data_IF_709134710383
#
_entry.id   IF_709134710383
#
_cell.length_a   1.000
_cell.length_b   1.000
_cell.length_c   1.000
_cell.angle_alpha   90.00
_cell.angle_beta   90.00
_cell.angle_gamma   90.00
#
_symmetry.space_group_name_H-M   'P 1'
#
loop_
_entity.id
_entity.type
_entity.pdbx_description
1 polymer ?
#
# COMPACT_ATOMS: atom_id res chain seq x y z
N UNK A 1 -61.80 10.00 -55.35
CA UNK A 1 -60.64 9.25 -55.61
C UNK A 1 -60.27 8.73 -53.97
N UNK A 2 -61.46 7.96 -53.43
CA UNK A 2 -61.30 6.42 -53.73
C UNK A 2 -60.39 5.90 -52.42
N UNK A 3 -60.23 5.21 -51.72
CA UNK A 3 -60.69 3.92 -51.06
C UNK A 3 -58.99 2.95 -51.69
N UNK A 4 -58.55 2.64 -50.21
CA UNK A 4 -59.14 1.26 -49.50
C UNK A 4 -58.23 0.26 -49.03
N UNK A 5 -58.13 0.27 -47.53
CA UNK A 5 -58.19 -0.81 -47.06
C UNK A 5 -56.73 -1.92 -46.86
N UNK A 6 -56.87 -2.38 -45.53
CA UNK A 6 -55.75 -4.14 -45.86
C UNK A 6 -55.08 -3.97 -44.60
N UNK A 7 -55.54 -4.60 -43.45
CA UNK A 7 -54.59 -5.05 -42.27
C UNK A 7 -54.65 -6.88 -42.80
N UNK A 8 -53.91 -7.68 -41.70
CA UNK A 8 -53.31 -7.61 -40.55
C UNK A 8 -51.79 -8.66 -40.95
N UNK A 9 -51.06 -8.58 -40.58
CA UNK A 9 -49.94 -10.29 -39.97
C UNK A 9 -48.99 -10.35 -38.84
N UNK A 10 -49.44 -11.11 -38.08
CA UNK A 10 -49.24 -12.12 -36.83
C UNK A 10 -47.58 -12.18 -36.87
N UNK A 11 -46.99 -12.00 -35.90
CA UNK A 11 -46.49 -12.82 -34.78
C UNK A 11 -44.76 -13.02 -35.22
N UNK A 12 -43.92 -12.46 -34.81
CA UNK A 12 -42.85 -13.08 -33.77
C UNK A 12 -42.64 -12.52 -32.60
N UNK A 13 -42.89 -14.00 -32.03
CA UNK A 13 -42.13 -13.33 -30.45
C UNK A 13 -40.88 -13.31 -30.45
N UNK A 14 -39.74 -12.35 -29.72
CA UNK A 14 -38.47 -12.43 -29.24
C UNK A 14 -38.25 -13.28 -27.37
N UNK A 15 -38.18 -14.15 -27.49
CA UNK A 15 -37.71 -14.90 -26.83
C UNK A 15 -36.54 -14.17 -25.67
N UNK A 16 -36.96 -14.01 -24.86
CA UNK A 16 -35.93 -13.35 -23.53
C UNK A 16 -34.71 -14.36 -23.15
N UNK A 17 -33.71 -14.62 -23.97
CA UNK A 17 -32.74 -15.66 -23.16
C UNK A 17 -32.07 -14.94 -21.69
N UNK A 18 -32.81 -15.43 -21.10
CA UNK A 18 -32.31 -15.43 -19.75
C UNK A 18 -31.24 -16.45 -19.58
N UNK A 19 -30.06 -16.21 -19.87
CA UNK A 19 -28.94 -17.33 -19.54
C UNK A 19 -28.11 -16.82 -18.91
N UNK A 20 -28.10 -17.77 -17.20
CA UNK A 20 -26.97 -18.18 -16.69
C UNK A 20 -25.71 -17.15 -16.70
N UNK A 21 -26.18 -15.92 -15.85
CA UNK A 21 -25.17 -14.94 -14.53
C UNK A 21 -25.40 -15.22 -13.35
N UNK A 22 -26.53 -16.47 -12.69
CA UNK A 22 -26.42 -16.48 -11.49
C UNK A 22 -25.44 -16.94 -10.44
N UNK A 23 -24.95 -18.54 -10.89
CA UNK A 23 -24.18 -19.21 -10.19
C UNK A 23 -22.28 -19.19 -10.04
N UNK A 24 -21.83 -18.76 -10.44
CA UNK A 24 -20.86 -18.09 -10.02
C UNK A 24 -20.42 -17.29 -8.63
N UNK A 25 -21.52 -16.81 -8.26
CA UNK A 25 -21.47 -15.80 -7.02
C UNK A 25 -21.43 -17.06 -5.64
N UNK A 26 -21.86 -17.69 -5.85
CA UNK A 26 -22.40 -18.58 -4.65
C UNK A 26 -20.88 -19.76 -4.21
N UNK A 27 -20.18 -20.22 -4.63
CA UNK A 27 -18.96 -21.20 -4.83
C UNK A 27 -17.50 -20.07 -4.68
N UNK A 28 -17.74 -18.95 -4.61
CA UNK A 28 -16.31 -18.35 -3.93
C UNK A 28 -16.70 -18.25 -2.07
N UNK A 29 -17.37 -18.45 -1.53
CA UNK A 29 -17.79 -18.56 -0.36
C UNK A 29 -17.32 -19.36 0.43
N UNK A 30 -16.29 -20.47 0.61
CA UNK A 30 -16.36 -21.31 1.39
C UNK A 30 -14.57 -21.15 1.52
N UNK A 31 -13.80 -20.57 0.51
CA UNK A 31 -12.28 -20.94 0.81
C UNK A 31 -11.51 -19.21 1.29
N UNK A 32 -12.36 -18.48 0.95
CA UNK A 32 -12.31 -17.11 0.53
C UNK A 32 -10.92 -16.78 1.36
N UNK A 33 -11.20 -16.70 2.86
CA UNK A 33 -10.36 -15.66 4.24
C UNK A 33 -8.90 -16.89 4.48
N UNK A 34 -8.62 -18.18 3.81
CA UNK A 34 -7.53 -19.61 4.16
C UNK A 34 -6.64 -19.31 3.26
N UNK A 35 -6.68 -18.68 1.78
CA UNK A 35 -5.49 -18.51 1.13
C UNK A 35 -4.96 -17.46 1.32
N UNK A 36 -5.17 -16.05 1.93
CA UNK A 36 -4.34 -14.99 1.86
C UNK A 36 -3.59 -15.00 3.28
N UNK A 37 -4.06 -15.95 4.14
CA UNK A 37 -3.01 -16.21 5.34
C UNK A 37 -2.41 -17.24 5.10
N UNK A 38 -2.61 -18.07 4.79
CA UNK A 38 -1.66 -19.12 4.26
C UNK A 38 -0.52 -18.55 3.22
N UNK A 39 -0.59 -17.59 2.14
CA UNK A 39 -0.18 -17.13 1.12
C UNK A 39 1.26 -16.58 2.02
N UNK A 40 0.18 -15.32 3.32
CA UNK A 40 1.44 -14.73 3.95
C UNK A 40 2.39 -15.30 4.78
N UNK A 41 1.82 -16.35 5.18
CA UNK A 41 2.74 -17.68 6.26
C UNK A 41 3.96 -18.16 5.79
N UNK A 42 3.68 -18.59 4.49
CA UNK A 42 4.47 -19.19 3.13
C UNK A 42 5.25 -18.54 3.20
N UNK A 43 4.92 -16.67 2.22
CA UNK A 43 6.11 -15.67 1.70
C UNK A 43 6.56 -15.50 3.06
N UNK A 44 6.31 -15.51 4.26
CA UNK A 44 7.24 -15.17 5.22
C UNK A 44 8.36 -15.98 5.88
N UNK A 45 7.91 -17.39 5.53
CA UNK A 45 8.89 -18.52 5.80
C UNK A 45 9.70 -18.51 5.15
N UNK A 46 9.78 -18.32 3.57
CA UNK A 46 10.44 -18.28 2.68
C UNK A 46 11.36 -17.05 2.22
N UNK A 47 10.58 -15.63 2.51
CA UNK A 47 11.38 -14.36 3.06
C UNK A 47 12.45 -14.32 4.08
N UNK A 48 12.12 -14.62 5.27
CA UNK A 48 12.74 -15.07 7.00
C UNK A 48 14.02 -16.06 6.30
N UNK A 49 13.49 -16.86 5.64
CA UNK A 49 14.82 -18.30 5.10
C UNK A 49 16.16 -17.54 4.47
N UNK A 50 15.25 -16.69 3.43
CA UNK A 50 16.25 -16.26 2.04
C UNK A 50 17.18 -14.78 2.77
N UNK A 51 16.31 -14.46 3.59
CA UNK A 51 16.97 -12.83 4.63
C UNK A 51 17.79 -13.59 5.55
N UNK A 52 17.93 -14.72 6.55
CA UNK A 52 19.06 -15.11 6.97
C UNK A 52 20.32 -15.38 6.34
N UNK A 53 19.64 -16.74 5.05
CA UNK A 53 20.91 -16.66 4.60
C UNK A 53 22.29 -15.92 3.73
N UNK A 54 21.10 -14.92 2.70
CA UNK A 54 21.44 -14.31 1.94
C UNK A 54 21.20 -12.32 2.38
N UNK A 55 21.17 -11.99 3.19
CA UNK A 55 20.40 -10.72 3.99
C UNK A 55 20.87 -10.01 2.45
N UNK A 56 21.96 -9.58 2.56
CA UNK A 56 22.23 -8.34 1.17
C UNK A 56 22.50 -8.59 0.10
N UNK A 57 22.16 -10.25 -0.49
CA UNK A 57 21.72 -10.30 -1.59
C UNK A 57 20.03 -10.15 -1.70
N UNK A 58 19.51 -11.00 -0.93
CA UNK A 58 17.78 -10.38 -0.86
C UNK A 58 16.96 -8.91 -0.87
N UNK A 59 18.26 -8.17 -0.15
CA UNK A 59 18.18 -7.12 -0.03
C UNK A 59 18.16 -6.22 -2.07
N UNK A 60 19.70 -6.02 -2.24
CA UNK A 60 19.55 -5.83 -3.24
C UNK A 60 18.94 -6.25 -4.49
N UNK A 61 18.58 -7.76 -4.96
CA UNK A 61 18.00 -8.95 -5.79
C UNK A 61 16.64 -8.41 -5.58
N UNK A 62 16.14 -7.63 -4.39
CA UNK A 62 14.67 -7.30 -3.97
C UNK A 62 14.75 -6.06 -4.68
N UNK A 63 15.24 -5.15 -4.84
CA UNK A 63 15.36 -3.89 -4.58
C UNK A 63 15.57 -3.84 -6.54
N UNK A 64 16.27 -4.69 -7.23
CA UNK A 64 16.51 -4.71 -8.48
C UNK A 64 15.23 -5.43 -9.30
N UNK A 65 14.64 -6.37 -8.87
CA UNK A 65 14.23 -7.08 -9.78
C UNK A 65 12.64 -6.55 -8.99
N UNK A 66 12.35 -6.34 -8.09
CA UNK A 66 10.46 -5.50 -7.67
C UNK A 66 10.76 -4.33 -7.23
N UNK A 67 11.88 -3.33 -7.33
CA UNK A 67 11.74 -1.88 -6.99
C UNK A 67 10.74 -0.87 -7.55
N UNK A 68 11.37 -0.95 -8.52
CA UNK A 68 10.45 0.03 -9.56
C UNK A 68 8.80 -0.98 -9.90
N UNK A 69 8.87 -2.04 -9.95
CA UNK A 69 7.61 -2.77 -10.38
C UNK A 69 6.54 -2.52 -8.52
N UNK A 70 7.10 -2.45 -7.69
CA UNK A 70 6.06 -2.42 -6.65
C UNK A 70 5.69 -0.65 -6.25
N UNK A 71 6.53 0.10 -6.72
CA UNK A 71 6.00 1.39 -6.72
C UNK A 71 5.16 2.09 -7.78
N UNK A 72 5.08 1.28 -8.82
CA UNK A 72 4.08 1.65 -10.06
C UNK A 72 2.48 0.55 -9.54
N UNK A 73 2.50 -0.53 -8.66
CA UNK A 73 1.42 -0.89 -8.12
C UNK A 73 0.79 -0.28 -7.25
N UNK A 74 2.19 0.15 -6.78
CA UNK A 74 1.54 0.68 -5.08
C UNK A 74 0.59 2.50 -5.45
N UNK A 75 1.92 3.13 -6.35
CA UNK A 75 1.38 4.53 -6.52
C UNK A 75 -0.43 4.45 -7.46
N UNK A 76 -0.48 3.59 -8.14
CA UNK A 76 -1.80 3.36 -9.03
C UNK A 76 -3.27 2.80 -7.44
N UNK A 77 -2.64 1.72 -6.64
CA UNK A 77 -3.37 1.70 -5.51
C UNK A 77 -3.88 2.98 -4.86
N UNK A 78 -2.49 3.81 -4.09
CA UNK A 78 -2.94 4.75 -3.63
C UNK A 78 -3.34 5.58 -4.24
N UNK A 79 -3.10 6.36 -5.39
CA UNK A 79 -3.89 7.06 -6.35
C UNK A 79 -5.19 6.81 -6.35
N UNK A 80 -5.56 5.27 -6.59
CA UNK A 80 -7.52 5.07 -6.77
C UNK A 80 -8.21 5.13 -5.63
N UNK A 81 -7.17 4.62 -4.40
CA UNK A 81 -7.94 4.39 -3.18
C UNK A 81 -8.21 5.99 -2.48
N UNK A 82 -7.55 6.70 -2.44
CA UNK A 82 -7.65 8.03 -2.11
C UNK A 82 -7.79 8.92 -3.19
N UNK A 83 -8.54 8.86 -4.52
CA UNK A 83 -9.23 9.89 -5.41
C UNK A 83 -9.91 10.79 -4.72
N UNK A 84 -10.48 11.23 -3.59
CA UNK A 84 -11.54 11.97 -2.85
C UNK A 84 -10.54 12.89 -2.17
N UNK A 85 -9.27 12.65 -2.05
CA UNK A 85 -8.70 13.04 -1.25
C UNK A 85 -7.02 13.80 -1.72
N UNK A 86 -6.50 12.58 -2.68
CA UNK A 86 -5.24 13.07 -3.60
C UNK A 86 -5.84 14.07 -4.98
N UNK A 87 -6.62 14.97 -4.66
CA UNK A 87 -6.77 16.21 -6.10
C UNK A 87 -6.64 17.68 -5.72
N UNK A 88 -6.30 17.83 -6.58
CA UNK A 88 -6.23 19.65 -6.90
C UNK A 88 -5.33 20.11 -6.72
N UNK A 89 -5.70 21.45 -5.84
CA UNK A 89 -4.17 21.90 -4.94
C UNK A 89 -3.55 21.19 -3.99
N UNK A 90 -4.32 20.44 -3.29
CA UNK A 90 -3.58 19.72 -2.03
C UNK A 90 -2.77 19.07 -2.83
N UNK A 91 -2.76 17.85 -3.84
CA UNK A 91 -2.12 16.81 -4.63
C UNK A 91 -0.86 18.05 -5.09
N UNK A 92 -1.56 19.09 -5.55
CA UNK A 92 0.09 19.48 -6.05
C UNK A 92 0.64 20.18 -5.15
N UNK A 93 0.46 20.83 -3.92
CA UNK A 93 0.91 20.65 -3.17
C UNK A 93 2.23 19.43 -2.50
N UNK A 94 1.71 18.31 -2.27
CA UNK A 94 2.28 17.48 -1.99
C UNK A 94 3.44 16.97 -3.05
N UNK A 95 2.94 16.88 -4.05
CA UNK A 95 4.06 16.18 -5.37
C UNK A 95 4.91 17.94 -5.65
N UNK A 96 4.54 19.49 -5.19
CA UNK A 96 5.74 20.07 -4.88
C UNK A 96 7.17 19.57 -4.33
N UNK A 97 6.25 19.32 -2.81
CA UNK A 97 7.15 18.88 -1.81
C UNK A 97 7.73 17.47 -1.93
N UNK A 98 7.25 16.43 -2.34
CA UNK A 98 7.88 15.34 -2.84
C UNK A 98 8.75 15.69 -3.73
N UNK A 99 8.74 16.34 -4.92
CA UNK A 99 9.81 16.58 -5.98
C UNK A 99 10.81 17.78 -5.56
N UNK A 100 10.91 18.31 -4.57
CA UNK A 100 12.17 19.13 -3.59
C UNK A 100 12.81 17.60 -3.14
N UNK A 101 11.92 16.85 -2.23
CA UNK A 101 12.68 15.23 -1.41
C UNK A 101 13.17 14.61 -2.38
N UNK A 102 13.13 14.52 -3.84
CA UNK A 102 13.53 13.86 -4.80
C UNK A 102 14.84 14.82 -5.70
N UNK A 103 14.74 15.84 -5.73
CA UNK A 103 16.11 16.53 -6.03
C UNK A 103 16.94 16.71 -5.26
N UNK A 104 16.48 16.87 -3.59
CA UNK A 104 17.52 16.49 -2.69
C UNK A 104 18.54 15.50 -2.83
N UNK A 105 17.66 14.44 -2.80
CA UNK A 105 18.44 13.02 -3.34
C UNK A 105 19.12 12.59 -4.79
N UNK A 106 18.69 14.06 -5.49
CA UNK A 106 19.90 13.58 -6.55
C UNK A 106 20.82 14.43 -6.79
N UNK A 107 20.81 15.72 -5.68
CA UNK A 107 22.07 16.33 -5.42
C UNK A 107 23.19 15.58 -4.55
N UNK A 108 24.30 15.86 -4.64
CA UNK A 108 25.46 15.46 -4.41
C UNK A 108 25.20 15.70 -2.67
N UNK A 109 25.56 14.50 -1.82
CA UNK A 109 24.75 14.10 0.02
C UNK A 109 25.54 15.22 0.20
N UNK A 110 25.02 15.87 1.13
CA UNK A 110 25.26 17.22 2.05
C UNK A 110 24.91 17.44 3.18
N UNK A 111 25.51 17.83 4.29
CA UNK A 111 24.45 18.67 5.16
C UNK A 111 23.13 19.44 4.93
N UNK A 112 23.06 20.10 3.56
CA UNK A 112 22.85 21.11 3.42
C UNK A 112 20.78 20.09 2.67
N UNK A 113 21.51 19.36 1.87
CA UNK A 113 20.49 18.49 1.08
C UNK A 113 19.96 17.49 2.07
N UNK A 114 20.34 16.77 2.77
CA UNK A 114 20.04 16.04 4.42
C UNK A 114 18.93 17.08 4.93
N UNK A 115 19.53 18.20 5.47
CA UNK A 115 18.55 18.96 6.34
C UNK A 115 17.10 19.80 5.83
N UNK A 116 17.44 20.26 4.21
CA UNK A 116 16.14 20.38 3.48
C UNK A 116 15.49 18.98 3.32
N UNK A 117 15.78 17.93 2.62
CA UNK A 117 15.07 16.71 3.02
C UNK A 117 14.43 16.61 3.88
N UNK A 118 14.71 16.45 5.24
CA UNK A 118 14.04 16.41 6.72
C UNK A 118 12.89 17.41 6.72
N UNK A 119 13.03 18.57 6.38
CA UNK A 119 12.28 19.90 6.57
C UNK A 119 11.15 19.72 5.27
N UNK A 120 11.25 19.36 4.05
CA UNK A 120 10.75 18.97 3.04
C UNK A 120 9.55 17.60 3.91
N UNK A 121 10.07 16.77 4.15
CA UNK A 121 9.39 15.68 5.01
C UNK A 121 8.47 15.74 5.47
N UNK A 122 8.68 16.96 6.79
CA UNK A 122 8.18 17.15 7.74
C UNK A 122 7.18 18.43 7.36
N UNK A 123 7.26 19.34 6.15
CA UNK A 123 6.12 19.66 5.58
C UNK A 123 5.40 19.17 5.10
N UNK A 124 5.56 18.11 4.24
CA UNK A 124 4.38 17.31 3.97
C UNK A 124 3.62 16.99 4.86
N UNK A 125 4.19 16.25 6.14
CA UNK A 125 3.03 15.98 7.25
C UNK A 125 2.19 17.06 7.78
N UNK A 126 3.24 18.36 8.11
CA UNK A 126 2.27 18.82 8.52
C UNK A 126 1.24 19.90 7.48
N UNK A 127 1.47 19.66 5.91
CA UNK A 127 0.12 19.63 5.19
C UNK A 127 -1.00 18.99 5.52
N UNK A 128 -0.63 17.92 5.30
CA UNK A 128 -1.33 17.01 5.86
C UNK A 128 -2.33 16.65 6.99
N UNK A 129 -1.29 17.37 8.10
CA UNK A 129 -2.27 17.78 9.35
C UNK A 129 -3.13 18.85 9.17
N UNK A 130 -2.65 20.06 8.68
CA UNK A 130 -3.48 21.09 8.48
C UNK A 130 -4.87 20.23 7.17
N UNK A 131 -4.72 20.29 6.38
CA UNK A 131 -6.11 19.65 5.40
C UNK A 131 -6.71 19.04 6.31
N UNK A 132 -6.05 17.89 7.25
CA UNK A 132 -7.35 17.15 7.69
C UNK A 132 -7.71 17.36 9.03
N UNK A 133 -7.14 18.37 10.02
CA UNK A 133 -7.67 18.91 11.31
C UNK A 133 -7.86 20.19 11.33
N UNK A 134 -8.53 20.72 10.05
CA UNK A 134 -8.66 22.57 10.23
C UNK A 134 -9.90 22.73 11.13
N UNK A 135 -10.98 21.67 11.03
CA UNK A 135 -11.79 22.05 12.04
C UNK A 135 -11.34 21.42 13.03
N UNK A 136 -10.53 20.93 13.71
CA UNK A 136 -10.12 20.63 15.06
C UNK A 136 -9.05 21.09 15.90
N UNK A 137 -8.80 22.61 15.95
CA UNK A 137 -7.76 23.42 16.33
C UNK A 137 -6.82 22.76 17.63
N UNK A 138 -7.82 22.11 18.75
CA UNK A 138 -6.70 21.57 19.43
C UNK A 138 -5.83 20.23 19.02
N UNK A 139 -6.53 19.70 18.41
CA UNK A 139 -5.87 18.12 17.73
C UNK A 139 -4.94 18.93 16.51
N UNK A 140 -4.70 20.27 15.80
CA UNK A 140 -4.02 20.19 15.24
C UNK A 140 -2.86 21.06 15.45
N UNK A 141 -3.28 21.74 16.94
CA UNK A 141 -2.05 22.35 17.65
C UNK A 141 -1.11 21.42 18.31
N UNK A 142 -1.57 20.05 18.66
CA UNK A 142 -0.82 18.89 19.11
C UNK A 142 -0.55 18.66 18.41
N UNK A 143 -0.88 18.03 16.73
CA UNK A 143 0.35 17.67 15.86
C UNK A 143 0.92 18.56 15.20
N UNK A 144 1.10 19.65 15.44
CA UNK A 144 1.75 20.98 15.42
C UNK A 144 3.21 20.70 16.10
N UNK A 145 2.46 21.06 17.25
CA UNK A 145 3.95 20.72 18.48
C UNK A 145 4.81 19.40 18.82
N UNK A 146 4.28 18.21 18.58
CA UNK A 146 4.34 16.43 17.69
C UNK A 146 5.22 17.00 16.97
N UNK A 147 4.77 17.30 15.67
CA UNK A 147 6.01 17.25 14.42
C UNK A 147 6.98 18.28 14.46
N UNK A 148 7.22 19.37 15.30
CA UNK A 148 7.82 20.27 16.19
C UNK A 148 9.25 19.23 16.68
N UNK A 149 8.63 19.00 17.86
CA UNK A 149 9.47 18.09 18.25
C UNK A 149 10.19 17.03 17.68
N UNK A 150 9.63 16.03 16.64
CA UNK A 150 10.51 15.14 16.16
C UNK A 150 11.18 15.78 14.84
N UNK A 151 10.88 16.43 14.28
CA UNK A 151 11.68 17.59 13.20
C UNK A 151 12.56 18.09 13.84
N UNK A 152 13.07 18.72 15.37
CA UNK A 152 14.00 19.06 16.01
C UNK A 152 14.65 17.57 16.31
N UNK A 153 14.24 16.71 16.89
CA UNK A 153 15.28 15.19 17.14
C UNK A 153 15.47 15.08 15.65
N UNK A 154 14.97 14.82 14.59
CA UNK A 154 15.39 14.57 13.31
C UNK A 154 16.79 15.05 13.37
N UNK A 155 16.78 16.50 12.81
CA UNK A 155 17.62 17.45 12.22
C UNK A 155 18.94 17.50 13.24
N UNK A 156 18.60 17.23 14.57
CA UNK A 156 19.10 17.00 15.78
C UNK A 156 20.22 15.46 15.21
N UNK A 157 19.57 14.62 14.80
CA UNK A 157 19.62 13.05 14.36
C UNK A 157 19.80 12.98 13.05
N UNK A 158 20.06 13.59 12.37
CA UNK A 158 19.63 13.08 10.61
C UNK A 158 19.98 11.87 10.09
N UNK A 159 21.27 11.16 10.86
CA UNK A 159 21.51 9.75 10.02
C UNK A 159 20.51 8.70 10.87
N UNK A 160 19.83 8.47 11.66
CA UNK A 160 18.74 8.15 12.46
C UNK A 160 17.66 8.07 11.89
N UNK A 161 17.30 9.70 11.52
CA UNK A 161 16.46 10.14 10.71
C UNK A 161 16.44 9.15 9.53
N UNK A 162 16.77 8.83 8.84
CA UNK A 162 16.92 8.17 7.47
C UNK A 162 16.78 6.81 7.80
N UNK A 163 17.36 6.09 8.54
CA UNK A 163 17.33 4.68 9.10
C UNK A 163 16.03 3.98 9.65
N UNK A 164 15.39 5.01 10.31
CA UNK A 164 13.81 4.90 11.02
C UNK A 164 12.76 5.30 10.04
N UNK A 165 13.21 6.07 9.01
CA UNK A 165 12.11 6.29 7.88
C UNK A 165 12.12 4.76 6.60
N UNK A 166 13.34 4.46 6.70
CA UNK A 166 13.82 3.17 6.26
C UNK A 166 12.76 1.83 6.72
N UNK A 167 13.16 1.78 7.85
CA UNK A 167 12.38 0.99 8.20
C UNK A 167 10.63 1.70 8.88
N UNK A 168 10.62 2.40 9.11
CA UNK A 168 8.82 2.58 9.10
C UNK A 168 8.27 2.51 8.08
N UNK A 169 8.92 2.60 6.53
CA UNK A 169 8.29 2.70 5.28
C UNK A 169 7.56 0.86 5.51
N UNK A 170 8.47 0.23 5.68
CA UNK A 170 8.50 -0.91 5.61
C UNK A 170 7.14 -1.45 6.50
N UNK A 171 7.02 -1.05 7.56
CA UNK A 171 5.77 -0.81 8.63
C UNK A 171 4.34 -0.70 7.93
N UNK A 172 4.67 0.46 7.02
CA UNK A 172 3.29 0.83 6.28
C UNK A 172 2.45 -0.03 6.00
N UNK A 173 3.33 -1.14 5.11
CA UNK A 173 1.65 -1.85 4.60
C UNK A 173 0.88 -2.76 5.25
N UNK A 174 1.60 -2.60 7.01
CA UNK A 174 0.91 -3.51 8.17
C UNK A 174 -0.88 -2.69 7.92
N UNK A 175 -0.75 -1.12 7.96
CA UNK A 175 -2.16 -0.05 8.43
C UNK A 175 -2.49 -0.92 6.97
N UNK A 176 -2.48 -0.68 5.64
CA UNK A 176 -3.61 -1.05 4.48
C UNK A 176 -3.97 -1.90 4.78
N UNK A 177 -3.22 -3.26 5.11
CA UNK A 177 -3.43 -4.42 5.27
C UNK A 177 -4.49 -5.00 6.80
N UNK A 178 -4.82 -3.99 7.37
CA UNK A 178 -5.60 -3.83 8.51
C UNK A 178 -6.32 -3.02 8.38
N UNK A 179 -6.40 -2.38 7.31
CA UNK A 179 -7.69 -1.29 7.15
C UNK A 179 -8.80 -2.32 6.00
N UNK A 180 -7.72 -3.16 5.55
CA UNK A 180 -8.61 -4.05 4.21
C UNK A 180 -9.00 -4.64 5.20
N UNK A 181 -8.40 -5.31 6.41
CA UNK A 181 -9.22 -6.82 7.07
C UNK A 181 -10.29 -6.01 7.88
N UNK A 182 -11.01 -4.63 7.89
CA UNK A 182 -11.85 -4.48 8.72
C UNK A 182 -13.04 -5.05 7.87
N UNK A 183 -13.32 -5.14 6.34
CA UNK A 183 -14.31 -6.05 5.82
C UNK A 183 -14.28 -7.43 5.82
N UNK A 184 -13.79 -8.05 6.39
CA UNK A 184 -13.55 -9.39 6.37
C UNK A 184 -14.44 -9.98 7.59
N UNK A 185 -15.67 -11.02 6.89
CA UNK A 185 -16.65 -11.94 7.49
C UNK A 185 -16.20 -12.67 8.57
N UNK A 186 -14.85 -13.37 8.20
CA UNK A 186 -14.24 -14.62 9.22
C UNK A 186 -12.99 -14.53 8.68
N UNK A 187 -12.01 -14.48 9.85
CA UNK A 187 -10.99 -14.94 9.90
C UNK A 187 -9.77 -13.94 9.92
N UNK A 188 -10.60 -12.95 10.72
CA UNK A 188 -9.90 -11.51 10.47
C UNK A 188 -8.70 -11.43 11.63
N UNK A 189 -9.35 -11.99 12.77
CA UNK A 189 -8.08 -11.94 13.81
C UNK A 189 -7.11 -12.75 13.68
N UNK A 190 -6.98 -14.25 12.90
CA UNK A 190 -5.73 -15.10 12.36
C UNK A 190 -5.44 -13.69 11.84
N UNK A 191 -5.56 -13.09 10.25
CA UNK A 191 -5.23 -12.82 9.39
C UNK A 191 -4.06 -11.41 10.20
N UNK A 192 -4.83 -10.79 10.91
CA UNK A 192 -4.14 -10.00 11.66
C UNK A 192 -3.02 -10.38 12.83
N UNK A 193 -2.99 -11.50 13.57
CA UNK A 193 -2.04 -11.72 14.13
C UNK A 193 -0.96 -12.39 12.95
N UNK A 194 -1.34 -13.11 11.76
CA UNK A 194 0.13 -13.34 11.03
C UNK A 194 0.75 -11.84 10.16
N UNK A 195 0.00 -10.77 10.33
CA UNK A 195 0.05 -9.81 9.54
C UNK A 195 1.34 -9.18 11.25
N UNK A 196 0.77 -8.72 12.34
CA UNK A 196 1.60 -8.42 13.60
C UNK A 196 2.96 -9.37 13.43
N UNK A 197 2.58 -10.66 13.31
CA UNK A 197 3.74 -11.90 13.58
C UNK A 197 5.05 -11.50 12.63
N UNK A 198 4.95 -11.09 11.27
CA UNK A 198 6.09 -10.94 10.40
C UNK A 198 6.45 -9.07 10.69
N UNK A 199 5.49 -8.65 11.12
CA UNK A 199 5.91 -7.10 11.41
C UNK A 199 6.57 -6.91 12.39
N UNK A 200 6.58 -7.30 13.74
CA UNK A 200 6.82 -6.83 14.72
C UNK A 200 7.63 -7.81 15.47
N UNK A 201 6.95 -9.71 15.36
CA UNK A 201 8.16 -10.36 15.95
C UNK A 201 8.66 -10.96 15.57
N UNK A 202 9.16 -11.37 14.28
CA UNK A 202 10.20 -11.66 13.66
C UNK A 202 11.49 -10.78 13.51
N UNK A 203 10.87 -9.27 13.16
CA UNK A 203 12.12 -8.61 13.72
C UNK A 203 12.86 -8.58 15.20
N UNK A 204 11.45 -8.63 16.09
CA UNK A 204 12.04 -8.49 17.62
C UNK A 204 13.12 -9.79 17.62
N UNK A 205 12.34 -10.64 17.26
CA UNK A 205 13.60 -12.25 16.91
C UNK A 205 14.64 -12.23 16.54
N UNK A 206 14.93 -11.40 15.34
CA UNK A 206 16.29 -11.03 14.35
C UNK A 206 17.12 -9.80 15.40
N UNK A 207 16.52 -9.10 15.99
CA UNK A 207 16.91 -8.13 16.63
C UNK A 207 17.80 -8.48 17.86
N UNK A 208 17.20 -9.36 18.41
CA UNK A 208 17.36 -10.27 19.92
C UNK A 208 18.78 -10.61 19.55
N UNK A 209 18.91 -11.34 18.59
CA UNK A 209 20.24 -12.54 18.20
C UNK A 209 19.49 -13.92 18.39
N UNK A 210 18.17 -13.86 18.52
CA UNK A 210 17.95 -15.70 19.00
C UNK A 210 17.95 -16.10 17.83
N UNK A 211 18.19 -16.08 16.33
CA UNK A 211 18.38 -16.57 15.21
C UNK A 211 20.02 -16.54 15.07
N UNK A 212 20.71 -15.75 15.27
CA UNK A 212 22.24 -15.73 14.74
C UNK A 212 22.93 -16.86 14.59
N UNK A 213 22.58 -17.75 14.56
CA UNK A 213 23.03 -19.51 14.02
C UNK A 213 22.14 -19.94 12.92
N UNK A 214 21.67 -19.06 12.33
CA UNK A 214 21.55 -19.26 11.22
C UNK A 214 21.53 -18.11 10.19
N UNK A 215 22.22 -17.11 10.74
CA UNK A 215 22.61 -15.69 10.06
C UNK A 215 23.36 -16.45 9.50
N UNK A 216 23.69 -16.11 7.62
CA UNK A 216 24.43 -16.46 7.13
C UNK A 216 25.62 -15.19 7.33
N UNK A 217 27.09 -15.60 7.13
CA UNK A 217 28.17 -14.62 7.19
C UNK A 217 27.95 -13.12 6.71
N UNK A 218 28.33 -12.37 7.45
CA UNK A 218 28.39 -11.14 7.05
C UNK A 218 29.89 -10.99 5.51
N UNK A 219 28.89 -9.66 4.87
CA UNK A 219 29.74 -9.67 2.97
C UNK A 219 30.38 -8.26 3.20
N UNK A 220 30.96 -8.12 2.33
CA UNK A 220 31.44 -6.35 2.26
C UNK A 220 30.51 -5.47 1.72
N UNK A 221 29.29 -6.37 1.17
CA UNK A 221 28.06 -5.80 0.66
C UNK A 221 27.08 -5.71 1.94
N UNK A 222 27.19 -6.29 2.84
CA UNK A 222 26.37 -6.30 4.07
C UNK A 222 26.90 -4.82 4.82
N UNK A 223 27.96 -5.03 4.78
CA UNK A 223 28.75 -3.25 5.73
C UNK A 223 28.31 -2.60 5.08
N UNK A 224 28.37 -1.98 3.38
CA UNK A 224 27.47 -1.38 3.00
C UNK A 224 26.34 -0.96 3.29
N UNK A 225 25.83 -1.59 2.92
CA UNK A 225 23.91 -1.95 3.24
C UNK A 225 23.99 -1.40 4.82
N UNK A 226 24.42 -1.41 6.06
CA UNK A 226 24.75 -1.96 6.95
C UNK A 226 24.65 -0.04 7.10
N UNK A 227 25.31 0.65 6.66
CA UNK A 227 25.65 2.28 6.73
C UNK A 227 24.45 3.05 6.15
N UNK A 228 23.31 2.32 5.23
CA UNK A 228 21.52 3.02 5.29
C UNK A 228 20.64 2.36 6.14
N UNK A 229 21.01 1.55 7.03
CA UNK A 229 20.01 1.17 7.28
C UNK A 229 20.40 0.30 9.44
N UNK A 230 21.51 0.83 9.40
CA UNK A 230 21.56 0.65 10.98
C UNK A 230 22.16 1.87 11.35
N UNK A 231 21.40 2.08 12.68
CA UNK A 231 21.81 3.18 13.38
C UNK A 231 23.13 3.32 13.56
N UNK A 232 23.35 4.85 13.49
CA UNK A 232 25.27 5.15 13.66
C UNK A 232 26.07 4.37 14.70
N UNK A 233 25.54 4.10 15.97
CA UNK A 233 26.04 3.05 17.21
C UNK A 233 26.26 1.57 16.92
N UNK A 234 25.33 1.58 16.12
CA UNK A 234 25.56 -0.26 15.48
C UNK A 234 26.61 -0.85 14.47
N UNK A 235 26.65 0.49 13.75
CA UNK A 235 26.97 -0.31 12.10
C UNK A 235 28.35 -1.43 12.08
N UNK A 236 29.21 -1.35 13.23
CA UNK A 236 30.29 -1.95 13.17
C UNK A 236 30.11 -3.10 14.55
N UNK A 237 29.15 -3.80 14.93
CA UNK A 237 28.34 -4.32 15.72
C UNK A 237 27.59 -6.13 15.10
N UNK A 238 27.16 -6.79 15.70
CA UNK A 238 26.81 -7.89 15.11
C UNK A 238 25.45 -7.39 14.87
N UNK A 239 24.65 -6.42 15.44
CA UNK A 239 23.66 -5.84 15.19
C UNK A 239 23.45 -4.96 13.72
N UNK A 240 24.31 -4.67 13.11
CA UNK A 240 24.70 -4.37 11.95
C UNK A 240 24.12 -5.53 10.76
N UNK A 241 24.62 -6.56 11.09
CA UNK A 241 24.04 -7.51 10.07
C UNK A 241 22.74 -8.08 10.70
N UNK A 242 22.20 -7.84 11.70
CA UNK A 242 20.69 -8.39 12.07
C UNK A 242 20.02 -7.36 11.41
N UNK A 243 19.92 -5.78 11.80
CA UNK A 243 19.88 -4.69 10.63
C UNK A 243 19.24 -5.14 9.46
N UNK A 244 20.36 -5.50 8.67
CA UNK A 244 20.34 -6.12 7.31
C UNK A 244 19.42 -6.84 6.92
N UNK A 245 19.51 -7.97 7.62
CA UNK A 245 18.66 -9.05 7.71
C UNK A 245 17.01 -8.48 8.61
N UNK A 246 17.10 -7.87 8.97
CA UNK A 246 15.34 -6.97 9.38
C UNK A 246 14.95 -6.25 7.98
N UNK A 247 15.85 -5.90 7.57
CA UNK A 247 15.65 -4.15 5.99
C UNK A 247 15.33 -5.49 5.18
N UNK A 248 16.14 -6.80 4.65
CA UNK A 248 15.81 -7.63 3.92
C UNK A 248 14.25 -8.43 3.40
N UNK A 249 13.90 -8.26 5.09
CA UNK A 249 13.03 -9.47 5.17
C UNK A 249 11.94 -8.52 5.41
N UNK A 250 11.61 -7.12 5.88
CA UNK A 250 10.77 -6.14 5.91
C UNK A 250 10.27 -5.88 4.33
N UNK A 251 11.56 -5.20 4.01
CA UNK A 251 11.53 -5.33 2.47
C UNK A 251 11.15 -6.43 1.45
N UNK A 252 11.32 -7.45 1.80
CA UNK A 252 10.58 -8.58 0.71
C UNK A 252 9.40 -9.16 1.16
N UNK A 253 8.59 -8.46 2.31
CA UNK A 253 7.36 -8.54 3.27
C UNK A 253 6.57 -7.48 2.39
N UNK A 254 6.87 -6.27 1.97
CA UNK A 254 6.35 -5.46 1.91
C UNK A 254 6.15 -5.47 0.16
N UNK A 255 7.39 -6.24 -1.02
CA UNK A 255 6.66 -6.48 -1.86
C UNK A 255 6.04 -7.35 -2.15
N UNK A 256 5.69 -8.62 -1.45
CA UNK A 256 4.43 -9.31 -1.35
C UNK A 256 3.42 -8.55 -1.05
N UNK A 257 3.39 -7.53 0.02
CA UNK A 257 2.01 -7.07 0.11
C UNK A 257 1.57 -5.92 -1.66
N UNK A 258 2.51 -5.81 -2.14
CA UNK A 258 2.19 -4.48 -3.11
C UNK A 258 2.10 -5.14 -4.33
N UNK A 259 2.98 -6.03 -5.04
CA UNK A 259 3.22 -6.82 -6.20
C UNK A 259 2.15 -8.15 -6.19
N UNK A 260 1.92 -9.01 -5.27
CA UNK A 260 0.98 -10.06 -4.52
C UNK A 260 -0.03 -9.86 -4.42
N UNK A 261 -0.18 -9.28 -3.10
CA UNK A 261 -1.75 -8.87 -2.08
C UNK A 261 -2.66 -8.16 -2.78
N UNK A 262 -2.39 -6.69 -2.86
CA UNK A 262 -3.03 -6.09 -3.35
C UNK A 262 -3.76 -4.95 -4.90
N UNK A 263 -2.95 -6.17 -5.49
CA UNK A 263 -3.45 -6.26 -6.64
C UNK A 263 -4.50 -7.58 -6.93
N UNK A 264 -4.20 -8.55 -6.00
CA UNK A 264 -5.59 -9.47 -6.38
C UNK A 264 -6.69 -9.45 -5.55
N UNK A 265 -6.55 -8.79 -4.15
CA UNK A 265 -7.59 -8.84 -2.91
C UNK A 265 -8.12 -7.27 -3.10
N UNK A 266 -7.39 -6.37 -3.62
CA UNK A 266 -8.14 -4.88 -3.88
C UNK A 266 -8.39 -4.17 -4.80
N UNK A 267 -8.47 -5.01 -5.97
CA UNK A 267 -8.42 -4.75 -7.73
C UNK A 267 -9.56 -3.30 -7.93
N UNK A 268 -10.32 -2.63 -6.59
CA UNK A 268 -11.48 -1.50 -7.07
C UNK A 268 -10.63 -0.26 -7.38
N UNK A 269 -9.38 -0.46 -6.52
CA UNK A 269 -8.66 0.46 -5.80
C UNK A 269 -8.13 0.84 -7.01
N UNK A 270 -7.53 0.08 -7.90
CA UNK A 270 -6.61 0.01 -8.81
C UNK A 270 -7.66 0.40 -10.15
N UNK A 271 -9.08 0.00 -10.31
CA UNK A 271 -9.72 0.25 -11.42
C UNK A 271 -10.14 1.42 -11.39
N UNK A 272 -10.45 2.47 -9.87
CA UNK A 272 -10.38 3.82 -10.06
C UNK A 272 -9.35 4.37 -10.59
N UNK A 273 -8.11 4.01 -9.86
CA UNK A 273 -7.07 4.62 -10.87
C UNK A 273 -7.31 4.87 -12.68
N UNK A 274 -7.30 3.68 -12.74
CA UNK A 274 -6.97 3.17 -14.27
C UNK A 274 -8.39 4.00 -15.11
N UNK A 275 -9.83 4.21 -14.49
CA UNK A 275 -10.89 5.66 -15.29
C UNK A 275 -10.03 7.02 -15.37
N UNK A 276 -8.98 7.10 -15.12
CA UNK A 276 -8.49 8.62 -14.90
C UNK A 276 -7.43 8.16 -16.14
N UNK A 277 -6.59 7.61 -15.72
CA UNK A 277 -5.73 6.89 -16.44
C UNK A 277 -5.58 5.52 -17.47
N UNK A 278 -6.14 5.92 -18.56
CA UNK A 278 -6.15 4.69 -18.85
C UNK A 278 -5.19 3.48 -19.66
N UNK A 279 -4.22 5.04 -20.38
CA UNK A 279 -2.99 4.40 -21.31
C UNK A 279 -2.15 3.92 -20.17
N UNK A 280 -2.15 3.43 -18.48
CA UNK A 280 -1.74 2.94 -17.53
C UNK A 280 -2.86 1.56 -17.15
N UNK A 281 -3.06 1.27 -18.24
CA UNK A 281 -4.12 0.00 -17.66
C UNK A 281 -3.14 -1.43 -17.96
N UNK A 282 -3.95 -2.50 -16.88
CA UNK A 282 -3.48 -4.19 -16.96
C UNK A 282 -2.01 -3.80 -17.55
N UNK A 283 -1.75 -4.93 -18.57
CA UNK A 283 -0.64 -4.95 -18.80
C UNK A 283 0.17 -4.16 -18.87
N UNK A 284 0.22 -2.71 -19.57
CA UNK A 284 0.71 -1.59 -19.99
C UNK A 284 1.28 -1.32 -18.73
N UNK A 285 0.78 -1.40 -17.43
CA UNK A 285 1.71 -0.59 -16.34
C UNK A 285 2.23 -2.09 -15.45
N UNK A 286 1.80 -3.50 -15.53
CA UNK A 286 3.56 -4.40 -15.36
C UNK A 286 4.26 -4.11 -16.51
N UNK A 287 4.24 -3.83 -17.74
CA UNK A 287 5.30 -3.84 -18.60
C UNK A 287 6.42 -2.21 -18.03
N UNK A 288 5.56 -1.66 -17.73
CA UNK A 288 6.12 -0.12 -16.85
C UNK A 288 7.36 -0.40 -15.88
N UNK A 289 6.65 -0.97 -14.96
CA UNK A 289 7.20 -1.62 -14.05
C UNK A 289 8.46 -2.62 -13.91
N UNK A 290 7.83 -3.67 -15.26
CA UNK A 290 9.18 -4.54 -15.19
C UNK A 290 10.27 -4.31 -16.35
N UNK A 291 10.16 -3.24 -17.27
CA UNK A 291 11.03 -2.15 -17.91
C UNK A 291 11.95 -1.69 -17.30
N UNK A 292 11.16 -1.03 -16.43
CA UNK A 292 12.07 -0.15 -15.29
C UNK A 292 12.39 -0.84 -14.17
N UNK A 293 11.97 -1.90 -13.59
CA UNK A 293 13.40 -3.09 -13.39
C UNK A 293 14.44 -3.37 -13.98
N UNK A 294 14.21 -4.19 -14.89
CA UNK A 294 15.42 -4.32 -15.81
C UNK A 294 16.45 -3.20 -15.92
N UNK A 295 15.67 -1.81 -16.53
CA UNK A 295 16.77 -0.91 -16.41
C UNK A 295 17.47 -0.42 -15.32
N UNK A 296 17.04 -0.89 -13.93
CA UNK A 296 17.23 -0.39 -12.74
C UNK A 296 18.21 -1.36 -12.35
N UNK A 297 18.05 -2.78 -12.86
CA UNK A 297 18.72 -3.90 -12.40
C UNK A 297 20.51 -4.20 -13.61
N UNK A 298 20.05 -3.28 -14.85
CA UNK A 298 21.40 -3.28 -15.65
C UNK A 298 22.21 -2.10 -14.54
N UNK A 299 21.15 -1.11 -14.28
CA UNK A 299 22.44 -0.16 -13.40
C UNK A 299 22.87 -0.41 -12.63
N UNK A 300 22.41 -1.28 -11.41
CA UNK A 300 23.39 -1.93 -10.72
C UNK A 300 23.59 -3.08 -10.82
N UNK A 301 24.13 -3.63 -11.98
CA UNK A 301 25.44 -4.17 -12.18
C UNK A 301 26.23 -3.18 -12.61
N UNK A 302 25.98 -2.51 -13.19
CA UNK A 302 27.07 -1.36 -14.26
C UNK A 302 27.50 -0.47 -12.35
N UNK A 303 26.82 0.33 -12.31
CA UNK A 303 27.12 1.16 -11.25
C UNK A 303 25.78 0.88 -9.66
N UNK A 304 26.47 0.41 -9.01
CA UNK A 304 25.67 0.29 -8.16
C UNK A 304 25.45 1.52 -6.96
N UNK A 305 26.04 2.46 -6.97
CA UNK A 305 25.88 3.89 -6.11
C UNK A 305 25.10 4.61 -6.96
N UNK A 306 25.19 4.76 -8.18
CA UNK A 306 24.65 5.51 -9.04
C UNK A 306 22.99 4.51 -8.90
N UNK A 307 22.82 3.47 -9.21
CA UNK A 307 21.63 2.63 -9.49
C UNK A 307 20.47 2.82 -8.22
N UNK A 308 21.32 2.97 -6.81
CA UNK A 308 20.73 2.93 -5.45
C UNK A 308 20.06 4.25 -5.58
N UNK A 309 21.18 5.30 -5.79
CA UNK A 309 20.78 6.69 -6.22
C UNK A 309 19.56 7.56 -6.58
N UNK A 310 19.40 6.84 -7.80
CA UNK A 310 18.38 6.95 -8.78
C UNK A 310 17.01 5.74 -8.04
N UNK A 311 16.70 4.85 -7.85
CA UNK A 311 16.23 4.53 -7.30
C UNK A 311 15.35 4.94 -5.93
N UNK A 312 16.71 5.42 -5.15
CA UNK A 312 16.05 6.14 -3.43
C UNK A 312 15.30 7.58 -4.09
N UNK A 313 15.49 8.20 -5.39
CA UNK A 313 15.20 9.53 -5.50
C UNK A 313 13.72 9.30 -5.84
N UNK A 314 13.50 7.95 -6.88
CA UNK A 314 12.46 7.29 -7.60
C UNK A 314 11.16 7.35 -6.48
N UNK A 315 11.78 6.20 -5.48
CA UNK A 315 10.69 5.26 -4.43
C UNK A 315 10.36 6.89 -3.66
N UNK A 316 11.42 7.81 -3.44
CA UNK A 316 10.45 9.10 -2.52
C UNK A 316 9.44 9.33 -2.89
N UNK A 317 9.17 8.94 -4.47
CA UNK A 317 7.74 9.53 -4.84
C UNK A 317 6.32 8.34 -3.81
N UNK A 318 6.51 7.31 -3.78
CA UNK A 318 5.70 6.64 -3.02
C UNK A 318 5.33 6.44 -1.56
N UNK A 319 6.97 6.34 -1.40
CA UNK A 319 7.54 6.55 0.18
C UNK A 319 7.35 7.54 0.90
N UNK A 320 7.24 9.01 0.60
CA UNK A 320 7.05 10.59 1.35
C UNK A 320 5.14 10.46 0.96
N UNK A 321 4.37 9.86 -0.15
CA UNK A 321 2.97 9.78 -0.38
C UNK A 321 2.36 9.03 0.75
N UNK A 322 2.87 8.07 1.13
CA UNK A 322 2.28 7.08 2.20
C UNK A 322 1.60 7.47 3.47
N UNK A 323 2.88 8.38 3.69
CA UNK A 323 2.93 8.71 5.34
C UNK A 323 1.49 10.18 5.68
N UNK A 324 1.21 10.87 4.49
CA UNK A 324 0.41 12.01 4.44
C UNK A 324 -0.84 11.24 4.13
N UNK A 325 -0.98 9.90 3.68
CA UNK A 325 -2.48 9.06 2.82
C UNK A 325 -2.38 8.51 4.45
N UNK A 326 -1.76 8.07 5.06
CA UNK A 326 -1.73 6.92 6.16
C UNK A 326 -2.21 7.92 7.42
N UNK A 327 -2.05 8.80 7.72
CA UNK A 327 -2.51 9.93 8.69
C UNK A 327 -3.65 10.56 8.33
N UNK A 328 -4.09 10.37 7.10
CA UNK A 328 -5.60 11.13 6.85
C UNK A 328 -5.98 9.38 7.36
N UNK A 329 -5.78 8.25 6.92
CA UNK A 329 -6.54 6.61 7.11
C UNK A 329 -6.49 6.70 8.66
N UNK A 330 -5.59 7.21 9.73
CA UNK A 330 -5.65 6.94 10.91
C UNK A 330 -6.78 8.27 11.37
N UNK A 331 -6.59 9.46 10.71
CA UNK A 331 -7.89 10.48 10.95
C UNK A 331 -9.51 10.30 10.66
N UNK A 332 -9.65 9.24 10.03
CA UNK A 332 -11.03 8.94 9.41
C UNK A 332 -11.12 9.56 8.50
N UNK A 333 -10.12 10.11 7.36
CA UNK A 333 -10.97 10.73 6.41
C UNK A 333 -10.79 9.81 5.17
N UNK A 334 -10.43 9.01 4.81
CA UNK A 334 -10.51 7.80 3.97
C UNK A 334 -11.59 6.73 3.51
N UNK A 335 -12.56 7.14 4.47
CA UNK A 335 -13.54 6.27 4.25
C UNK A 335 -15.00 7.00 3.25
N UNK A 336 -14.82 7.86 3.21
CA UNK A 336 -15.88 8.69 2.26
C UNK A 336 -16.33 7.79 0.72
N UNK A 337 -15.29 6.54 0.43
CA UNK A 337 -15.30 6.25 -0.68
C UNK A 337 -16.76 5.00 -1.02
N UNK A 338 -16.76 4.67 0.77
CA UNK A 338 -17.44 3.56 0.43
C UNK A 338 -19.18 3.57 0.75
N UNK A 339 -19.41 4.53 1.11
CA UNK A 339 -20.69 5.29 1.54
C UNK A 339 -21.47 5.93 0.16
N UNK A 340 -21.03 5.25 -0.83
CA UNK A 340 -21.69 5.32 -2.14
C UNK A 340 -22.81 4.07 -2.75
N UNK A 341 -22.56 2.94 -1.96
CA UNK A 341 -23.54 1.82 -2.22
C UNK A 341 -24.93 2.73 -2.54
N UNK A 342 -25.77 2.87 -4.00
CA UNK A 342 -27.08 3.29 -3.60
C UNK A 342 -28.09 2.40 -2.93
N UNK A 343 -29.24 2.80 -2.14
CA UNK A 343 -29.79 1.87 -1.38
C UNK A 343 -29.68 0.80 -2.07
N UNK A 344 -30.05 -0.28 -1.29
CA UNK A 344 -31.02 -1.25 -0.98
C UNK A 344 -32.13 -0.73 -1.02
N UNK A 345 -32.99 -0.35 -2.28
CA UNK A 345 -34.01 0.22 -2.01
C UNK A 345 -35.11 -0.78 -1.57
N UNK A 346 -35.74 0.11 -0.35
CA UNK A 346 -37.09 -0.41 0.32
C UNK A 346 -37.79 -1.32 -0.67
N UNK A 347 -38.10 -2.31 -0.18
CA UNK A 347 -39.24 -2.64 -1.33
C UNK A 347 -40.61 -2.44 -0.77
N UNK A 348 -41.06 -1.33 -1.50
CA UNK A 348 -42.73 -1.15 -1.24
C UNK A 348 -42.99 -2.34 -1.14
N UNK A 349 -43.69 -2.45 0.28
CA UNK A 349 -45.02 -3.01 0.76
C UNK A 349 -45.44 -4.15 0.29
N UNK A 350 -46.05 -4.74 1.43
CA UNK A 350 -47.14 -6.32 0.87
C UNK A 350 -47.87 -6.56 2.13
N UNK A 351 -48.70 -5.09 2.61
CA UNK A 351 -49.57 -5.56 3.04
C UNK A 351 -50.66 -6.24 2.76
N UNK A 352 -50.66 -7.76 2.16
CA UNK A 352 -52.10 -8.10 2.06
C UNK A 352 -52.84 -8.16 3.57
N UNK A 353 -54.13 -7.37 3.67
CA UNK A 353 -54.92 -7.22 4.41
C UNK A 353 -55.93 -8.44 4.27
N UNK A 354 -55.19 -9.31 5.52
CA UNK A 354 -55.91 -10.21 6.11
C UNK A 354 -57.32 -9.89 6.84
N UNK A 355 -58.43 -9.00 6.32
CA UNK A 355 -59.09 -8.73 7.44
C UNK A 355 -60.35 -9.46 6.44
N UNK A 356 -61.85 -10.04 7.07
CA UNK A 356 -62.88 -10.04 7.24
C UNK A 356 -63.23 -11.32 6.77
N UNK A 357 -63.54 -12.11 7.68
CA UNK A 357 -64.53 -13.81 8.07
C UNK A 357 -65.25 -13.64 8.96
N UNK A 358 -66.33 -13.46 9.12
CA UNK A 358 -67.23 -13.30 10.36
C UNK A 358 -68.18 -14.51 10.30
N UNK A 359 -67.72 -15.26 10.95
CA UNK A 359 -68.75 -16.93 11.31
C UNK A 359 -70.02 -16.28 12.41
N UNK A 360 -71.41 -16.01 11.71
CA UNK A 360 -72.50 -16.18 12.45
C UNK A 360 -73.79 -16.66 11.78
N UNK A 361 -74.48 -17.40 12.36
CA UNK A 361 -75.93 -17.76 11.86
C UNK A 361 -76.71 -18.26 10.73
N UNK A 362 -76.50 -20.01 10.66
CA UNK A 362 -78.12 -20.38 10.42
C UNK A 362 -77.95 -22.05 11.06
#
# INVERSE_FOLDING_TARGET
MASAVGAPFSGARRGVRRGAGGQRSAEQGADGPALPVTGFVLAAAVALAVSLRLPAGTAVVGLAVFGILHNVLELRYVAGRFEGVLRGPFLRLLGALITGIVVCRLLPPSTGTRTAEILLAYGLLAAACVHALRSRPLLLAASAALLAAAAVTSLSFPAYHFVVLAHLHNVVPLLFLWEWSRAMPRGRAAFRAVQCGWVLLIPALLLSGALDGLLGAGSGWTDRLALSYTPPAWQHTHAGLRFVAVFAFLQTMHYVVWVWFMPRYAPDATEAFERRAPVLRGVRAWALGLGGAAALSVLFVSDYTQGRSLYAAVASYHAYLEFPVLLMLVLGLGEQGRAGRPGRAALPDGTDDEENVPHAAR
#
